data_IF_246207653684
#
_entry.id   IF_246207653684
#
_cell.length_a   1.000
_cell.length_b   1.000
_cell.length_c   1.000
_cell.angle_alpha   90.00
_cell.angle_beta   90.00
_cell.angle_gamma   90.00
#
_symmetry.space_group_name_H-M   'P 1'
#
loop_
_entity.id
_entity.type
_entity.pdbx_description
1 polymer ?
#
# COMPACT_ATOMS: atom_id res chain seq x y z
N UNK A 1 -35.60 49.02 1.08
CA UNK A 1 -35.60 48.03 0.82
C UNK A 1 -33.87 47.68 1.32
N UNK A 2 -33.69 47.50 2.89
CA UNK A 2 -32.72 47.61 3.46
C UNK A 2 -32.92 46.50 4.46
N UNK A 3 -32.10 45.12 3.93
CA UNK A 3 -32.33 44.04 4.64
C UNK A 3 -30.89 44.00 5.29
N UNK A 4 -30.77 44.32 6.89
CA UNK A 4 -29.62 44.11 7.95
C UNK A 4 -29.64 42.31 8.63
N UNK A 5 -28.83 42.06 7.81
CA UNK A 5 -28.55 40.30 8.37
C UNK A 5 -27.91 40.85 9.94
N UNK A 6 -27.34 39.96 10.65
CA UNK A 6 -26.89 39.70 11.73
C UNK A 6 -25.53 39.03 11.51
N UNK A 7 -24.38 39.12 11.71
CA UNK A 7 -23.37 38.83 10.95
C UNK A 7 -23.26 37.17 12.37
N UNK A 8 -22.89 36.47 11.70
CA UNK A 8 -23.07 34.89 12.84
C UNK A 8 -21.10 34.68 12.63
N UNK A 9 -20.36 35.09 13.97
CA UNK A 9 -19.25 34.91 13.88
C UNK A 9 -18.37 35.61 14.54
N UNK A 10 -18.51 35.23 15.87
CA UNK A 10 -17.11 35.62 16.99
C UNK A 10 -17.64 34.56 17.88
N UNK A 11 -17.49 32.60 17.41
CA UNK A 11 -17.30 31.70 18.46
C UNK A 11 -15.85 31.64 18.79
N UNK A 12 -15.91 32.17 19.98
CA UNK A 12 -14.35 32.18 20.51
C UNK A 12 -14.17 30.59 20.49
N UNK A 13 -13.19 29.92 20.08
CA UNK A 13 -12.70 28.57 19.87
C UNK A 13 -11.75 28.64 21.27
N UNK A 14 -13.06 27.76 21.67
CA UNK A 14 -12.61 27.48 23.62
C UNK A 14 -11.61 26.38 23.04
N UNK A 15 -10.03 25.97 23.84
CA UNK A 15 -9.27 25.28 24.07
C UNK A 15 -10.06 23.65 23.90
N UNK A 16 -9.89 22.91 23.48
CA UNK A 16 -10.26 21.39 23.44
C UNK A 16 -9.49 20.61 24.20
N UNK A 17 -10.01 21.01 25.95
CA UNK A 17 -9.17 19.83 26.29
C UNK A 17 -9.11 18.65 26.57
N UNK A 18 -7.65 18.01 25.87
CA UNK A 18 -7.47 16.94 25.63
C UNK A 18 -7.66 15.87 26.64
N UNK A 19 -8.53 15.27 26.70
CA UNK A 19 -9.10 14.60 27.69
C UNK A 19 -7.84 13.39 27.81
N UNK A 20 -7.71 13.24 29.01
CA UNK A 20 -6.69 12.51 29.37
C UNK A 20 -7.31 10.87 29.99
N UNK A 21 -7.53 10.19 29.52
CA UNK A 21 -8.05 8.66 29.80
C UNK A 21 -7.34 8.21 31.21
N UNK A 22 -8.21 8.15 32.29
CA UNK A 22 -7.38 8.23 33.53
C UNK A 22 -6.92 6.39 33.94
N UNK A 23 -7.51 5.43 33.08
CA UNK A 23 -7.10 4.21 33.44
C UNK A 23 -5.55 3.96 32.48
N UNK A 24 -4.77 4.97 31.55
CA UNK A 24 -3.42 4.13 30.67
C UNK A 24 -3.08 5.28 30.34
N UNK A 25 -2.95 6.98 31.10
CA UNK A 25 -2.14 7.73 31.25
C UNK A 25 -1.88 8.17 29.55
N UNK A 26 -2.31 7.97 28.67
CA UNK A 26 -2.28 7.77 27.36
C UNK A 26 -3.07 9.44 26.77
N UNK A 27 -2.64 10.28 26.35
CA UNK A 27 -3.31 11.29 25.43
C UNK A 27 -3.68 10.98 24.59
N UNK A 28 -5.24 11.16 24.16
CA UNK A 28 -5.97 10.63 22.94
C UNK A 28 -5.80 10.86 21.75
N UNK A 29 -4.61 10.84 20.93
CA UNK A 29 -4.33 10.98 19.29
C UNK A 29 -5.54 11.26 18.74
N UNK A 30 -6.10 12.59 18.34
CA UNK A 30 -7.49 12.18 17.22
C UNK A 30 -6.76 12.27 15.78
N UNK A 31 -7.03 11.21 14.99
CA UNK A 31 -6.41 10.83 14.17
C UNK A 31 -7.19 11.95 12.96
N UNK A 32 -8.05 12.32 12.98
CA UNK A 32 -8.94 13.14 11.99
C UNK A 32 -8.51 14.56 12.27
N UNK A 33 -7.52 14.87 12.62
CA UNK A 33 -6.99 16.41 12.58
C UNK A 33 -6.29 16.47 11.34
N UNK A 34 -6.75 17.47 10.65
CA UNK A 34 -5.91 17.95 9.07
C UNK A 34 -4.49 17.84 9.09
N UNK A 35 -3.72 16.71 8.36
CA UNK A 35 -2.14 16.44 8.54
C UNK A 35 -1.69 18.08 7.79
N UNK A 36 -0.56 18.57 8.46
CA UNK A 36 0.34 19.63 7.72
C UNK A 36 0.60 19.37 6.67
N UNK A 37 -0.04 20.78 5.23
CA UNK A 37 0.54 20.08 4.13
C UNK A 37 1.92 20.54 3.86
N UNK A 38 2.76 19.53 4.05
CA UNK A 38 4.21 19.67 3.50
C UNK A 38 5.25 18.10 3.70
N UNK A 39 4.58 17.12 3.33
CA UNK A 39 5.08 16.00 3.01
C UNK A 39 5.17 15.79 1.17
N UNK A 40 5.42 16.23 0.17
CA UNK A 40 6.18 15.94 -0.64
C UNK A 40 7.06 15.36 -1.12
N UNK A 41 7.22 14.15 -1.08
CA UNK A 41 8.40 13.24 -0.96
C UNK A 41 8.94 12.70 0.42
N UNK A 42 7.93 11.74 0.84
CA UNK A 42 8.70 10.64 1.70
C UNK A 42 9.28 9.73 0.51
N UNK A 43 10.42 9.05 1.24
CA UNK A 43 11.39 8.15 0.32
C UNK A 43 9.87 6.67 0.32
N UNK A 44 9.69 6.51 -1.12
CA UNK A 44 9.11 5.40 -1.90
C UNK A 44 8.38 3.89 -1.11
N UNK A 45 7.62 3.79 -0.25
CA UNK A 45 7.46 2.99 0.78
C UNK A 45 7.26 1.39 -0.56
N UNK A 46 7.62 1.43 -1.15
CA UNK A 46 7.62 0.20 -1.89
C UNK A 46 8.24 -1.31 -1.15
N UNK A 47 7.24 -0.81 0.27
CA UNK A 47 7.60 -2.67 1.06
C UNK A 47 7.24 -3.45 0.61
N UNK A 48 6.93 -4.13 -0.87
CA UNK A 48 6.69 -5.45 -1.50
C UNK A 48 7.29 -4.81 -2.86
N UNK A 49 8.56 -4.83 -2.75
CA UNK A 49 9.33 -4.42 -3.61
C UNK A 49 10.17 -6.21 -3.43
N UNK A 50 9.70 -6.98 -4.73
CA UNK A 50 10.46 -8.21 -4.68
C UNK A 50 12.28 -8.01 -4.98
N UNK A 51 12.90 -8.48 -4.80
CA UNK A 51 14.15 -8.22 -4.62
C UNK A 51 14.62 -9.26 -5.62
N UNK A 52 14.36 -9.23 -7.15
CA UNK A 52 15.14 -10.24 -8.17
C UNK A 52 16.43 -10.88 -7.98
N UNK A 53 17.25 -9.57 -7.57
CA UNK A 53 18.77 -10.03 -7.33
C UNK A 53 19.65 -10.74 -6.77
N UNK A 54 18.69 -11.82 -5.62
CA UNK A 54 19.12 -12.41 -4.92
C UNK A 54 19.04 -14.18 -5.52
N UNK A 55 18.43 -13.98 -6.64
CA UNK A 55 17.55 -15.91 -7.29
C UNK A 55 18.89 -15.93 -7.78
N UNK A 56 19.29 -17.28 -8.10
CA UNK A 56 20.29 -17.56 -9.10
C UNK A 56 19.34 -17.84 -10.20
N UNK A 57 20.73 -18.42 -11.28
CA UNK A 57 19.96 -17.41 -12.66
C UNK A 57 18.67 -18.51 -13.03
N UNK A 58 19.17 -19.89 -12.48
CA UNK A 58 18.38 -20.76 -12.99
C UNK A 58 16.93 -20.71 -12.51
N UNK A 59 16.56 -19.56 -11.74
CA UNK A 59 15.34 -19.96 -11.21
C UNK A 59 14.57 -18.06 -11.76
N UNK A 60 15.45 -17.50 -11.94
CA UNK A 60 15.02 -16.14 -12.89
C UNK A 60 14.83 -16.72 -14.23
N UNK A 61 15.26 -17.76 -14.92
CA UNK A 61 14.76 -18.29 -15.87
C UNK A 61 13.71 -19.06 -16.08
N UNK A 62 13.52 -19.64 -14.95
CA UNK A 62 11.87 -20.18 -14.80
C UNK A 62 10.72 -19.23 -14.41
N UNK A 63 11.49 -18.05 -13.55
CA UNK A 63 10.47 -17.17 -13.51
C UNK A 63 9.69 -16.18 -14.98
N UNK A 64 10.83 -16.48 -15.54
CA UNK A 64 10.57 -15.76 -16.94
C UNK A 64 9.87 -16.76 -17.71
N UNK A 65 9.87 -17.64 -17.87
CA UNK A 65 8.90 -18.53 -18.73
C UNK A 65 8.05 -18.84 -18.23
N UNK A 66 7.51 -18.62 -16.81
CA UNK A 66 6.18 -19.10 -16.20
C UNK A 66 5.24 -17.68 -16.44
N UNK A 67 6.04 -16.25 -16.20
CA UNK A 67 5.08 -15.00 -16.94
C UNK A 67 4.82 -15.17 -18.50
N UNK A 68 5.94 -15.61 -18.94
CA UNK A 68 5.77 -15.88 -20.48
C UNK A 68 4.28 -16.57 -20.78
N UNK A 69 4.32 -17.66 -20.17
CA UNK A 69 2.74 -18.46 -20.23
C UNK A 69 1.64 -17.94 -19.62
N UNK A 70 1.97 -17.90 -18.60
CA UNK A 70 0.93 -16.62 -17.80
C UNK A 70 -0.43 -15.49 -18.98
N UNK A 71 1.00 -14.83 -19.70
CA UNK A 71 0.70 -13.95 -20.50
C UNK A 71 0.00 -14.70 -21.75
N UNK A 72 0.51 -15.35 -22.92
CA UNK A 72 0.36 -16.11 -23.61
C UNK A 72 -1.16 -16.91 -23.12
N UNK A 73 -1.65 -17.38 -21.94
CA UNK A 73 -2.68 -18.27 -21.99
C UNK A 73 -3.68 -17.12 -21.42
N UNK A 74 -3.45 -15.80 -21.32
CA UNK A 74 -4.38 -14.78 -20.40
C UNK A 74 -4.68 -14.87 -18.98
N UNK A 75 -4.21 -16.06 -18.19
CA UNK A 75 -4.53 -16.39 -16.81
C UNK A 75 -3.66 -15.76 -15.77
N UNK A 76 -4.40 -15.52 -14.79
CA UNK A 76 -3.72 -15.04 -13.73
C UNK A 76 -2.70 -16.13 -12.47
N UNK A 77 -3.20 -17.22 -12.93
CA UNK A 77 -2.91 -18.53 -12.12
C UNK A 77 -2.77 -19.61 -13.13
N UNK A 78 -1.14 -20.19 -12.67
CA UNK A 78 -1.02 -21.52 -13.57
C UNK A 78 -1.56 -22.69 -12.50
N UNK A 79 -1.69 -23.54 -13.09
CA UNK A 79 -2.10 -25.03 -12.62
C UNK A 79 -0.37 -25.88 -12.16
N UNK A 80 -0.56 -26.77 -11.44
CA UNK A 80 0.50 -27.63 -11.02
C UNK A 80 1.18 -28.48 -12.47
N UNK A 81 0.15 -28.60 -13.47
CA UNK A 81 0.17 -29.36 -14.45
C UNK A 81 1.11 -28.08 -15.83
N UNK A 82 0.66 -27.25 -15.49
CA UNK A 82 0.74 -26.31 -16.60
C UNK A 82 2.21 -25.83 -16.12
N UNK A 83 2.55 -25.78 -14.66
CA UNK A 83 4.14 -24.94 -14.18
C UNK A 83 4.81 -26.31 -14.39
N UNK A 84 4.56 -27.54 -14.26
CA UNK A 84 5.39 -28.78 -14.97
C UNK A 84 5.73 -29.08 -16.23
N UNK A 85 4.68 -28.81 -17.16
CA UNK A 85 5.56 -28.79 -18.58
C UNK A 85 6.05 -27.24 -19.21
N UNK A 86 6.05 -25.96 -18.40
CA UNK A 86 6.94 -25.21 -18.71
C UNK A 86 8.64 -25.48 -18.21
N UNK A 87 8.46 -26.33 -16.92
CA UNK A 87 9.63 -26.86 -16.17
C UNK A 87 10.34 -27.37 -17.16
N UNK A 88 9.31 -28.35 -17.67
CA UNK A 88 9.83 -29.86 -18.90
C UNK A 88 10.65 -28.85 -19.63
N UNK A 89 9.94 -28.36 -20.82
CA UNK A 89 10.45 -27.70 -21.83
C UNK A 89 11.35 -26.63 -21.70
N UNK A 90 11.87 -26.52 -20.50
CA UNK A 90 13.58 -25.52 -19.94
C UNK A 90 14.08 -26.88 -19.85
N UNK A 91 13.79 -28.02 -19.89
CA UNK A 91 14.97 -29.13 -19.80
C UNK A 91 15.16 -29.87 -18.54
N UNK A 92 14.28 -29.10 -16.78
CA UNK A 92 14.23 -29.90 -15.68
C UNK A 92 13.55 -30.94 -16.05
N UNK A 93 14.43 -31.77 -15.00
CA UNK A 93 14.25 -33.07 -14.96
C UNK A 93 14.40 -33.88 -13.89
N UNK A 94 13.94 -34.52 -13.45
CA UNK A 94 14.43 -34.54 -11.89
C UNK A 94 14.72 -36.26 -12.47
#
# INVERSE_FOLDING_TARGET
>A
MSTTYPTPGSAGVLPHQAGINPETGNVFSDRRAPRPEGRSGGPERRQFTTTPSLMRPEVAELADAVDRYKMEHRRRFITFEELFNVMSSLGYHK
#
